data_IF_644765956088
#
_entry.id   IF_644765956088
#
_cell.length_a   1.000
_cell.length_b   1.000
_cell.length_c   1.000
_cell.angle_alpha   90.00
_cell.angle_beta   90.00
_cell.angle_gamma   90.00
#
_symmetry.space_group_name_H-M   'P 1'
#
loop_
_entity.id
_entity.type
_entity.pdbx_description
1 polymer ?
#
# COMPACT_ATOMS: atom_id res chain seq x y z
N UNK A 1 -53.94 -8.74 75.61
CA UNK A 1 -52.79 -7.69 75.33
C UNK A 1 -51.35 -8.12 75.41
N UNK A 2 -51.06 -9.42 74.14
CA UNK A 2 -50.22 -9.86 73.61
C UNK A 2 -49.88 -9.35 72.60
N UNK A 3 -50.57 -9.32 71.16
CA UNK A 3 -50.20 -8.89 70.04
C UNK A 3 -49.91 -7.56 69.75
N UNK A 4 -50.12 -6.58 70.66
CA UNK A 4 -49.71 -5.30 70.42
C UNK A 4 -47.82 -5.17 70.87
N UNK A 5 -47.59 -6.16 71.86
CA UNK A 5 -46.27 -6.19 72.39
C UNK A 5 -45.19 -6.57 71.21
N UNK A 6 -46.01 -7.60 70.77
CA UNK A 6 -44.98 -8.25 69.56
C UNK A 6 -44.84 -7.58 68.29
N UNK A 7 -46.16 -6.61 68.03
CA UNK A 7 -46.09 -5.54 67.01
C UNK A 7 -44.90 -4.33 67.27
N UNK A 8 -44.86 -4.20 68.22
CA UNK A 8 -44.11 -3.29 68.86
C UNK A 8 -42.17 -3.54 68.85
N UNK A 9 -41.72 -4.53 68.99
CA UNK A 9 -40.41 -5.17 68.90
C UNK A 9 -40.13 -5.52 67.35
N UNK A 10 -40.91 -6.12 66.49
CA UNK A 10 -40.68 -6.24 65.24
C UNK A 10 -40.40 -4.63 64.70
N UNK A 11 -41.02 -3.27 65.34
CA UNK A 11 -41.02 -2.45 64.32
C UNK A 11 -39.56 -1.74 65.11
N UNK A 12 -38.93 -1.75 66.10
CA UNK A 12 -37.83 -1.26 66.57
C UNK A 12 -36.14 -1.24 66.36
N UNK A 13 -35.66 -2.11 66.18
CA UNK A 13 -33.98 -2.53 66.35
C UNK A 13 -33.58 -2.99 65.18
N UNK A 14 -33.68 -3.37 64.02
CA UNK A 14 -32.73 -3.98 63.02
C UNK A 14 -32.85 -3.60 61.87
N UNK A 15 -34.31 -2.52 61.06
CA UNK A 15 -34.55 -2.27 59.94
C UNK A 15 -33.10 -1.72 59.69
N UNK A 16 -32.29 -1.02 60.51
CA UNK A 16 -30.85 -0.48 60.02
C UNK A 16 -30.06 -1.28 59.76
N UNK A 17 -30.30 -2.40 60.63
CA UNK A 17 -29.23 -3.84 60.20
C UNK A 17 -29.55 -4.10 58.74
N UNK A 18 -30.91 -4.49 58.54
CA UNK A 18 -30.96 -5.16 57.26
C UNK A 18 -31.13 -3.97 55.90
N UNK A 19 -31.03 -2.41 55.67
CA UNK A 19 -30.99 -1.51 55.38
C UNK A 19 -29.03 -1.54 54.86
N UNK A 20 -28.03 -1.78 56.15
CA UNK A 20 -26.93 -1.77 55.66
C UNK A 20 -26.47 -3.20 54.89
N UNK A 21 -27.06 -4.20 55.58
CA UNK A 21 -27.29 -5.49 54.26
C UNK A 21 -27.20 -5.14 53.18
N UNK A 22 -28.35 -4.68 52.84
CA UNK A 22 -28.91 -4.66 51.71
C UNK A 22 -27.72 -4.04 50.98
N UNK A 23 -27.59 -2.99 51.44
CA UNK A 23 -26.52 -1.74 50.60
C UNK A 23 -25.16 -2.76 50.34
N UNK A 24 -24.69 -3.53 51.36
CA UNK A 24 -23.32 -4.12 51.01
C UNK A 24 -23.80 -5.29 50.05
N UNK A 25 -24.34 -5.66 50.11
CA UNK A 25 -25.23 -6.65 48.82
C UNK A 25 -25.26 -5.76 47.56
N UNK A 26 -25.78 -4.63 47.18
CA UNK A 26 -25.75 -4.13 46.15
C UNK A 26 -24.85 -3.30 45.88
N UNK A 27 -24.20 -2.52 46.70
CA UNK A 27 -22.10 -2.50 46.63
C UNK A 27 -21.10 -3.53 46.02
N UNK A 28 -21.70 -4.84 46.59
CA UNK A 28 -21.01 -6.16 46.02
C UNK A 28 -21.58 -6.13 44.98
N UNK A 29 -22.43 -6.08 44.00
CA UNK A 29 -22.83 -6.43 42.25
C UNK A 29 -22.08 -5.53 41.77
N UNK A 30 -22.44 -3.93 42.32
CA UNK A 30 -21.88 -3.18 41.88
C UNK A 30 -20.46 -3.54 41.52
N UNK A 31 -19.37 -3.39 42.10
CA UNK A 31 -18.23 -3.59 42.40
C UNK A 31 -17.74 -5.18 41.43
N UNK A 32 -19.00 -5.95 41.87
CA UNK A 32 -18.60 -7.08 40.78
C UNK A 32 -18.79 -6.96 39.20
N UNK A 33 -19.51 -5.51 38.53
CA UNK A 33 -19.74 -5.53 37.46
C UNK A 33 -19.01 -4.62 36.86
N UNK A 34 -17.89 -3.60 38.15
CA UNK A 34 -17.46 -2.35 37.36
C UNK A 34 -15.88 -3.05 37.62
N UNK A 35 -15.61 -4.63 38.52
CA UNK A 35 -14.22 -5.00 37.71
C UNK A 35 -14.20 -5.97 36.30
N UNK A 36 -15.72 -6.52 36.48
CA UNK A 36 -15.78 -7.05 35.13
C UNK A 36 -15.84 -6.29 34.00
N UNK A 37 -16.25 -4.97 33.89
CA UNK A 37 -15.76 -3.92 32.73
C UNK A 37 -14.72 -3.46 32.67
N UNK A 38 -14.19 -3.05 34.07
CA UNK A 38 -12.55 -3.12 33.50
C UNK A 38 -11.65 -4.19 33.15
N UNK A 39 -12.08 -5.10 33.43
CA UNK A 39 -10.74 -6.07 32.86
C UNK A 39 -11.30 -6.07 31.56
N UNK A 40 -12.78 -6.17 31.22
CA UNK A 40 -12.56 -5.63 29.50
C UNK A 40 -12.69 -5.08 28.86
N UNK A 41 -12.66 -3.64 29.67
CA UNK A 41 -11.74 -2.65 28.87
C UNK A 41 -10.33 -2.76 28.89
N UNK A 42 -9.66 -3.41 29.61
CA UNK A 42 -8.37 -3.32 30.10
C UNK A 42 -7.77 -4.58 28.55
N UNK A 43 -8.42 -5.71 28.03
CA UNK A 43 -8.41 -5.99 27.10
C UNK A 43 -8.90 -5.68 26.24
N UNK A 44 -9.94 -5.17 25.61
CA UNK A 44 -9.88 -4.38 24.67
C UNK A 44 -8.93 -3.47 24.10
N UNK A 45 -8.19 -2.43 24.90
CA UNK A 45 -6.66 -2.08 24.42
C UNK A 45 -5.72 -2.57 24.34
N UNK A 46 -5.37 -4.02 25.21
CA UNK A 46 -4.80 -4.30 24.91
C UNK A 46 -4.59 -5.16 23.42
N UNK A 47 -5.46 -5.73 22.87
CA UNK A 47 -6.23 -6.14 21.34
C UNK A 47 -6.07 -4.94 20.49
N UNK A 48 -6.43 -4.04 20.52
CA UNK A 48 -6.37 -2.94 19.89
C UNK A 48 -4.76 -2.56 19.53
N UNK A 49 -4.33 -1.97 20.79
CA UNK A 49 -2.79 -2.22 20.49
C UNK A 49 -1.90 -3.21 19.46
N UNK A 50 -2.18 -4.13 19.96
CA UNK A 50 -1.75 -5.31 19.19
C UNK A 50 -2.31 -5.04 17.59
N UNK A 51 -3.01 -4.57 16.85
CA UNK A 51 -3.86 -4.70 15.87
C UNK A 51 -2.97 -2.89 15.42
N UNK A 52 -3.41 -2.47 16.08
CA UNK A 52 -2.50 -1.29 15.34
C UNK A 52 -1.39 -0.69 15.38
N UNK A 53 -0.21 -2.05 16.14
CA UNK A 53 1.32 -1.95 15.87
C UNK A 53 1.14 -2.80 14.09
N UNK A 54 0.23 -3.71 14.11
CA UNK A 54 0.14 -4.59 13.26
C UNK A 54 -0.18 -3.95 12.03
N UNK A 55 -1.26 -2.84 11.66
CA UNK A 55 -1.51 -2.10 10.94
C UNK A 55 -0.75 -0.91 10.74
N UNK A 56 0.56 -0.46 11.42
CA UNK A 56 1.67 0.42 11.28
C UNK A 56 2.70 -0.13 10.30
N UNK A 57 2.75 -1.46 10.77
CA UNK A 57 3.63 -2.53 10.07
C UNK A 57 3.35 -3.00 8.25
N UNK A 58 2.13 -3.38 8.23
CA UNK A 58 1.45 -2.78 6.84
C UNK A 58 1.55 -1.79 6.05
N UNK A 59 1.31 -0.71 6.83
CA UNK A 59 1.53 0.73 6.30
C UNK A 59 3.30 1.01 6.21
N UNK A 60 3.84 0.62 6.73
CA UNK A 60 5.68 0.92 6.33
C UNK A 60 6.11 -0.05 5.83
N UNK A 61 5.66 -1.48 5.00
CA UNK A 61 5.79 -1.63 4.30
C UNK A 61 5.00 -1.29 2.64
N UNK A 62 4.19 -0.54 2.75
CA UNK A 62 3.64 0.36 1.77
C UNK A 62 4.17 1.37 1.18
N UNK A 63 5.29 1.79 1.87
CA UNK A 63 5.72 2.92 1.95
C UNK A 63 7.15 2.00 1.15
N UNK A 64 7.31 1.31 1.62
CA UNK A 64 8.68 1.06 0.98
C UNK A 64 8.33 0.65 -0.52
N UNK A 65 6.69 0.03 -0.93
CA UNK A 65 6.39 -0.28 -1.65
C UNK A 65 6.22 1.05 -2.81
N UNK A 66 5.46 2.01 -2.21
CA UNK A 66 5.61 3.44 -2.79
C UNK A 66 7.08 4.09 -3.00
N UNK A 67 8.09 4.05 -2.94
CA UNK A 67 9.59 4.55 -2.68
C UNK A 67 10.04 3.53 -3.87
N UNK A 68 9.97 2.63 -3.90
CA UNK A 68 10.18 1.19 -4.86
C UNK A 68 9.51 1.62 -6.61
N UNK A 69 8.30 1.78 -6.06
CA UNK A 69 7.74 2.27 -7.78
C UNK A 69 7.32 3.18 -7.92
N UNK A 70 7.93 5.05 -7.17
CA UNK A 70 8.08 6.07 -7.63
C UNK A 70 9.52 5.68 -8.48
N UNK A 71 10.76 4.90 -8.02
CA UNK A 71 11.80 4.37 -8.61
C UNK A 71 11.86 3.89 -9.77
N UNK A 72 11.64 2.98 -9.64
CA UNK A 72 10.80 2.20 -11.32
C UNK A 72 10.19 2.88 -12.29
N UNK A 73 9.32 3.54 -12.23
CA UNK A 73 8.46 4.11 -13.24
C UNK A 73 9.00 5.36 -13.81
N UNK A 74 9.86 5.96 -12.57
CA UNK A 74 10.98 7.23 -13.13
C UNK A 74 11.64 6.39 -14.39
N UNK A 75 12.60 5.17 -14.34
CA UNK A 75 13.06 5.36 -15.23
C UNK A 75 12.20 4.71 -16.40
N UNK A 76 11.34 3.72 -16.14
CA UNK A 76 10.67 3.88 -17.06
C UNK A 76 10.16 5.19 -18.51
N UNK A 77 9.53 6.35 -17.44
CA UNK A 77 9.07 7.38 -18.19
C UNK A 77 10.42 7.91 -19.02
N UNK A 78 11.92 8.01 -17.79
CA UNK A 78 13.50 8.19 -19.10
C UNK A 78 13.15 7.60 -20.29
N UNK A 79 13.80 6.19 -20.19
CA UNK A 79 13.30 5.47 -21.01
C UNK A 79 12.42 5.88 -22.13
N UNK A 80 11.28 5.41 -22.04
CA UNK A 80 10.33 6.24 -23.17
C UNK A 80 10.35 7.07 -23.36
N UNK A 81 10.91 8.01 -23.05
CA UNK A 81 11.34 9.74 -23.45
C UNK A 81 12.86 9.82 -24.32
N UNK A 82 13.64 8.96 -24.08
CA UNK A 82 14.73 8.58 -24.66
C UNK A 82 14.30 7.57 -26.42
N UNK A 83 13.98 6.64 -26.24
CA UNK A 83 12.58 5.88 -26.86
C UNK A 83 11.75 7.19 -28.18
N UNK A 84 11.26 7.29 -27.53
CA UNK A 84 10.47 8.49 -28.38
C UNK A 84 10.94 9.81 -28.89
N UNK A 85 12.21 10.41 -28.45
CA UNK A 85 12.90 11.54 -29.23
C UNK A 85 13.69 10.70 -30.51
N UNK A 86 13.79 8.93 -30.32
CA UNK A 86 14.64 8.53 -31.39
C UNK A 86 13.26 8.53 -32.42
N UNK A 87 12.40 8.02 -32.06
CA UNK A 87 11.13 7.56 -33.12
C UNK A 87 11.04 9.17 -33.64
N UNK A 88 10.99 9.92 -32.89
CA UNK A 88 10.74 11.47 -33.77
C UNK A 88 11.79 12.62 -34.45
N UNK A 89 13.06 12.05 -33.73
CA UNK A 89 14.27 12.87 -34.47
C UNK A 89 14.88 13.04 -35.57
N UNK A 90 14.72 11.47 -36.34
CA UNK A 90 14.81 11.07 -37.28
C UNK A 90 16.55 10.10 -37.80
N UNK A 91 16.98 10.83 -36.50
CA UNK A 91 18.36 10.42 -36.56
C UNK A 91 18.73 9.01 -35.98
N UNK A 92 19.78 8.71 -36.72
CA UNK A 92 20.14 7.08 -36.47
C UNK A 92 20.82 6.69 -34.30
N UNK A 93 20.74 5.42 -34.18
CA UNK A 93 20.88 5.16 -33.09
C UNK A 93 22.08 5.48 -32.62
N UNK A 94 23.02 5.96 -33.92
CA UNK A 94 24.16 5.73 -33.54
C UNK A 94 25.72 5.27 -33.12
N UNK A 95 26.51 5.06 -31.94
CA UNK A 95 27.00 3.99 -31.42
C UNK A 95 26.80 3.24 -30.53
N UNK A 96 25.26 3.55 -30.13
CA UNK A 96 24.49 2.82 -28.70
C UNK A 96 23.16 2.20 -29.04
N UNK A 97 23.27 2.00 -29.75
CA UNK A 97 21.89 0.78 -30.15
C UNK A 97 21.28 0.00 -29.17
N UNK A 98 22.53 -0.71 -28.79
CA UNK A 98 21.50 -1.67 -27.28
C UNK A 98 21.45 -1.13 -26.33
N UNK A 99 21.82 0.15 -26.04
CA UNK A 99 20.99 1.01 -24.80
C UNK A 99 19.45 1.46 -25.19
N UNK A 100 19.80 1.57 -26.39
CA UNK A 100 18.35 2.52 -27.36
C UNK A 100 16.88 1.10 -27.09
N UNK A 101 17.62 0.16 -28.09
CA UNK A 101 16.81 -1.30 -27.35
C UNK A 101 16.27 -1.59 -26.18
N UNK A 102 17.23 -1.45 -24.85
CA UNK A 102 16.71 -1.31 -23.13
C UNK A 102 15.68 -0.32 -23.33
N UNK A 103 16.24 0.94 -23.97
CA UNK A 103 15.00 1.64 -23.87
C UNK A 103 13.74 1.63 -23.83
N UNK A 104 13.39 1.04 -25.41
CA UNK A 104 12.04 0.36 -25.60
C UNK A 104 11.90 -0.80 -24.30
N UNK A 105 12.88 -1.57 -24.33
CA UNK A 105 12.63 -2.50 -23.29
C UNK A 105 11.88 -2.22 -21.97
N UNK A 106 12.69 -1.24 -21.34
CA UNK A 106 12.14 -0.38 -20.13
C UNK A 106 11.19 0.36 -20.43
N UNK A 107 10.68 1.21 -21.13
CA UNK A 107 9.53 1.89 -21.51
C UNK A 107 8.31 0.85 -21.80
N UNK A 108 8.42 -0.05 -21.75
CA UNK A 108 7.77 -1.33 -22.24
C UNK A 108 6.92 -2.14 -21.09
N UNK A 109 7.51 -1.76 -19.95
CA UNK A 109 7.92 -2.63 -18.31
C UNK A 109 6.21 -2.16 -17.83
N UNK A 110 5.20 -2.69 -17.38
CA UNK A 110 4.61 -2.54 -16.80
C UNK A 110 4.10 -2.92 -14.74
N UNK A 111 3.37 -2.63 -14.56
CA UNK A 111 3.66 -2.54 -12.78
C UNK A 111 2.12 -2.26 -12.49
N UNK A 112 1.98 -3.55 -11.36
CA UNK A 112 0.71 -3.40 -10.70
C UNK A 112 0.65 -2.63 -9.67
N UNK A 113 -0.34 -2.96 -8.83
CA UNK A 113 -0.69 -2.14 -7.56
C UNK A 113 -0.45 -3.25 -6.18
N UNK A 114 0.80 -3.40 -5.98
CA UNK A 114 0.90 -4.70 -4.91
C UNK A 114 0.59 -4.15 -3.28
N UNK A 115 -0.31 -3.52 -3.16
CA UNK A 115 -0.76 -2.95 -1.95
C UNK A 115 -0.96 -4.02 -0.88
N UNK A 116 -1.04 -4.26 0.44
CA UNK A 116 -1.81 -5.10 1.38
C UNK A 116 -2.55 -4.64 2.29
N UNK A 117 -3.79 -4.62 2.19
CA UNK A 117 -4.91 -4.37 2.72
C UNK A 117 -5.66 -4.98 3.49
N UNK A 118 -4.70 -6.63 4.05
CA UNK A 118 -4.99 -7.40 4.89
C UNK A 118 -5.36 -7.05 6.47
N UNK A 119 -4.60 -6.47 7.22
CA UNK A 119 -4.56 -5.83 8.50
C UNK A 119 -5.66 -4.78 8.80
N UNK A 120 -5.40 -3.60 7.58
CA UNK A 120 -6.74 -2.63 7.75
C UNK A 120 -8.32 -3.28 7.38
N UNK A 121 -8.20 -4.07 6.77
CA UNK A 121 -9.90 -4.87 6.55
C UNK A 121 -9.89 -5.54 7.81
N UNK A 122 -8.91 -6.14 8.60
CA UNK A 122 -9.20 -6.88 9.94
C UNK A 122 -9.60 -5.86 10.95
N UNK A 123 -8.61 -4.60 10.86
CA UNK A 123 -9.10 -3.77 12.17
C UNK A 123 -9.80 -3.19 11.88
N UNK A 124 -10.54 -2.78 10.68
CA UNK A 124 -11.93 -1.99 10.45
C UNK A 124 -13.30 -2.67 11.37
N UNK A 125 -12.91 -4.21 10.94
CA UNK A 125 -13.74 -5.30 11.46
C UNK A 125 -14.03 -5.14 12.87
N UNK A 126 -13.01 -4.99 13.52
CA UNK A 126 -12.82 -5.21 14.91
C UNK A 126 -13.14 -3.60 15.30
N UNK A 127 -13.35 -2.68 14.86
CA UNK A 127 -13.74 -1.11 15.12
C UNK A 127 -12.31 -0.71 15.48
N UNK A 128 -11.50 -0.97 14.68
CA UNK A 128 -10.00 -0.35 15.37
C UNK A 128 -9.82 0.67 13.89
N UNK A 129 -8.93 1.74 14.62
CA UNK A 129 -8.56 2.25 15.40
C UNK A 129 -10.07 2.96 16.26
N UNK A 130 -10.21 2.91 17.25
CA UNK A 130 -10.77 3.25 18.06
C UNK A 130 -11.13 5.14 18.31
N UNK A 131 -9.92 5.90 18.22
CA UNK A 131 -9.58 6.82 18.22
C UNK A 131 -10.44 7.44 16.65
N UNK A 132 -11.59 8.48 16.81
CA UNK A 132 -12.36 8.80 15.29
C UNK A 132 -10.92 9.54 14.56
N UNK A 133 -10.33 10.33 15.14
CA UNK A 133 -9.07 11.26 14.16
C UNK A 133 -7.72 10.45 13.57
N UNK A 134 -7.46 9.50 14.40
CA UNK A 134 -6.88 8.07 13.62
C UNK A 134 -6.90 7.19 13.02
N UNK A 135 -8.40 6.33 12.92
CA UNK A 135 -8.93 6.27 12.04
C UNK A 135 -9.28 6.87 10.64
N UNK A 136 -9.82 7.91 10.89
CA UNK A 136 -9.78 8.93 9.83
C UNK A 136 -8.64 8.93 9.28
N UNK A 137 -7.65 9.41 9.41
CA UNK A 137 -6.18 9.27 8.94
C UNK A 137 -5.94 8.43 8.60
N UNK A 138 -5.89 6.78 8.58
CA UNK A 138 -5.72 5.65 8.35
C UNK A 138 -6.56 5.48 7.12
N UNK A 139 -7.78 6.41 7.48
CA UNK A 139 -8.55 5.56 6.12
C UNK A 139 -8.21 6.54 4.76
N UNK A 140 -7.81 7.51 5.01
CA UNK A 140 -7.52 8.73 3.85
C UNK A 140 -6.31 7.30 2.83
N UNK A 141 -5.84 7.50 4.09
CA UNK A 141 -4.37 6.61 3.11
C UNK A 141 -4.97 5.26 2.08
N UNK A 142 -5.47 4.66 2.72
CA UNK A 142 -6.33 3.41 2.22
C UNK A 142 -7.03 4.11 0.73
N UNK A 143 -8.02 5.04 0.86
CA UNK A 143 -8.63 5.76 0.04
C UNK A 143 -8.21 5.92 -1.18
N UNK A 144 -6.90 6.51 -0.85
CA UNK A 144 -6.26 7.06 -1.54
C UNK A 144 -5.45 6.13 -2.55
N UNK A 145 -5.09 4.98 -1.48
CA UNK A 145 -4.21 3.84 -2.46
C UNK A 145 -4.90 3.12 -3.33
N UNK A 146 -6.42 2.97 -2.86
CA UNK A 146 -7.51 1.94 -3.61
C UNK A 146 -7.83 2.74 -5.12
N UNK A 147 -7.67 4.03 -5.32
CA UNK A 147 -8.00 4.84 -6.47
C UNK A 147 -7.34 4.69 -7.81
N UNK A 148 -6.05 3.81 -7.53
CA UNK A 148 -4.95 3.82 -8.35
C UNK A 148 -4.99 2.26 -9.05
N UNK A 149 -5.59 1.60 -8.89
CA UNK A 149 -5.96 -0.10 -9.82
C UNK A 149 -6.74 0.58 -11.22
N UNK A 150 -7.56 1.45 -11.18
CA UNK A 150 -8.33 1.71 -12.61
C UNK A 150 -7.31 2.11 -13.29
N UNK A 151 -6.23 2.72 -13.45
CA UNK A 151 -5.52 3.37 -14.49
C UNK A 151 -4.52 2.92 -14.46
N UNK A 152 -4.00 1.50 -13.86
CA UNK A 152 -3.11 0.52 -14.19
C UNK A 152 -2.79 -0.63 -14.12
N UNK A 153 -4.43 -1.23 -14.30
CA UNK A 153 -4.96 -2.68 -14.93
C UNK A 153 -5.09 -3.32 -15.72
N UNK A 154 -4.32 -2.53 -16.53
CA UNK A 154 -4.38 -3.16 -17.98
C UNK A 154 -2.88 -2.59 -18.89
N UNK A 155 -2.18 -3.55 -19.68
CA UNK A 155 -1.14 -3.26 -20.41
C UNK A 155 -1.16 -2.49 -21.67
N UNK A 156 -0.59 -1.45 -21.57
CA UNK A 156 -0.63 -0.83 -23.03
C UNK A 156 -0.43 -1.28 -24.51
N UNK A 157 -1.57 -0.83 -25.46
CA UNK A 157 -1.01 -1.49 -26.44
C UNK A 157 0.57 -1.53 -26.99
N UNK A 158 0.99 -0.39 -26.84
CA UNK A 158 2.73 -0.20 -26.85
C UNK A 158 3.14 -1.16 -26.49
N UNK A 159 3.25 -1.73 -25.35
CA UNK A 159 4.20 -3.36 -24.55
C UNK A 159 3.83 -4.35 -25.42
N UNK A 160 2.71 -4.46 -26.38
CA UNK A 160 2.53 -5.31 -27.36
C UNK A 160 3.30 -5.23 -28.69
N UNK A 161 2.58 -4.16 -28.80
CA UNK A 161 3.51 -3.37 -30.42
C UNK A 161 4.69 -3.80 -30.34
N UNK A 162 5.61 -2.83 -29.00
CA UNK A 162 7.34 -2.81 -29.05
C UNK A 162 7.64 -3.90 -28.99
N UNK A 163 7.28 -5.04 -27.98
CA UNK A 163 8.02 -6.23 -27.92
C UNK A 163 7.88 -7.29 -28.71
N UNK A 164 6.92 -7.15 -30.15
CA UNK A 164 7.00 -7.96 -31.34
C UNK A 164 8.32 -7.45 -32.13
N UNK A 165 8.32 -6.22 -31.90
CA UNK A 165 9.78 -6.15 -32.67
C UNK A 165 11.13 -6.24 -32.36
N UNK A 166 11.28 -6.86 -31.28
CA UNK A 166 11.96 -7.41 -30.25
C UNK A 166 12.52 -8.75 -30.78
N UNK A 167 13.45 -9.37 -31.63
CA UNK A 167 13.75 -10.72 -31.55
C UNK A 167 13.76 -11.65 -30.43
N UNK A 168 13.50 -12.93 -31.03
CA UNK A 168 13.52 -14.05 -29.18
C UNK A 168 15.17 -13.67 -28.74
N UNK A 169 15.96 -13.74 -29.01
CA UNK A 169 17.40 -13.69 -29.07
C UNK A 169 18.15 -12.64 -28.07
N UNK A 170 17.19 -11.44 -28.29
CA UNK A 170 17.23 -10.15 -28.00
C UNK A 170 16.23 -10.37 -26.57
N UNK A 171 15.10 -10.65 -26.60
CA UNK A 171 14.13 -10.89 -25.62
C UNK A 171 14.99 -11.50 -24.33
N UNK A 172 15.68 -12.80 -24.95
CA UNK A 172 16.65 -13.81 -23.66
C UNK A 172 17.45 -12.81 -22.78
N UNK A 173 18.19 -11.84 -23.81
CA UNK A 173 19.24 -11.20 -23.15
C UNK A 173 18.94 -10.12 -22.43
N UNK A 174 17.54 -9.38 -22.67
CA UNK A 174 16.97 -8.61 -21.73
C UNK A 174 16.26 -8.99 -20.65
N UNK A 175 15.54 -10.14 -20.83
CA UNK A 175 14.94 -10.78 -19.83
C UNK A 175 15.91 -11.34 -18.39
N UNK A 176 17.76 -11.30 -18.99
CA UNK A 176 18.32 -12.12 -17.94
C UNK A 176 19.02 -10.95 -17.35
N UNK A 177 19.08 -9.93 -18.05
CA UNK A 177 20.31 -9.12 -17.23
C UNK A 177 19.92 -7.28 -17.84
N UNK A 178 18.79 -7.38 -18.25
CA UNK A 178 18.36 -6.12 -18.05
C UNK A 178 16.95 -5.63 -16.90
N UNK A 179 16.61 -6.92 -16.86
CA UNK A 179 15.70 -6.59 -15.53
C UNK A 179 15.74 -7.66 -14.66
N UNK A 180 16.15 -7.70 -13.41
CA UNK A 180 16.21 -8.47 -11.98
C UNK A 180 15.40 -8.32 -10.95
N UNK A 181 14.79 -9.15 -10.33
CA UNK A 181 13.82 -9.30 -8.73
C UNK A 181 14.68 -9.89 -7.75
N UNK A 182 15.78 -8.89 -6.96
CA UNK A 182 16.24 -9.16 -6.07
C UNK A 182 15.43 -9.40 -4.80
N UNK A 183 15.40 -11.00 -4.16
CA UNK A 183 14.57 -11.23 -3.21
C UNK A 183 13.16 -10.89 -3.54
N UNK A 184 12.41 -11.43 -4.58
CA UNK A 184 11.58 -11.91 -4.62
C UNK A 184 10.09 -11.08 -5.09
N UNK A 185 10.28 -9.58 -4.83
CA UNK A 185 9.53 -8.26 -4.59
C UNK A 185 9.77 -6.92 -5.07
N UNK A 186 10.30 -6.76 -5.33
CA UNK A 186 10.82 -5.46 -6.37
C UNK A 186 11.73 -5.72 -7.56
N UNK A 187 11.22 -5.14 -8.38
CA UNK A 187 12.11 -5.57 -9.67
C UNK A 187 12.52 -4.17 -9.91
N UNK A 188 13.82 -4.39 -10.43
CA UNK A 188 14.82 -3.70 -10.83
C UNK A 188 15.45 -3.60 -12.33
N UNK A 189 15.00 -2.63 -12.71
CA UNK A 189 15.15 -2.18 -14.41
C UNK A 189 16.88 -1.92 -14.12
N UNK A 190 17.41 -2.66 -15.25
CA UNK A 190 19.44 -2.59 -15.61
C UNK A 190 19.57 -2.54 -16.76
N UNK A 191 20.88 -2.35 -16.72
CA UNK A 191 21.74 -2.29 -18.00
C UNK A 191 22.28 -3.13 -18.04
N UNK A 192 22.48 -4.77 -17.43
CA UNK A 192 24.02 -5.35 -17.74
C UNK A 192 24.02 -6.06 -18.83
N UNK A 193 22.47 -6.32 -19.30
CA UNK A 193 22.43 -6.96 -20.62
C UNK A 193 23.10 -6.46 -22.11
N UNK A 194 23.88 -5.30 -21.78
CA UNK A 194 23.79 -4.07 -22.94
C UNK A 194 25.03 -4.76 -23.77
N UNK A 195 26.22 -5.97 -23.39
CA UNK A 195 27.53 -6.10 -23.81
C UNK A 195 26.52 -7.34 -24.85
N UNK A 196 25.94 -8.45 -24.28
CA UNK A 196 24.90 -9.22 -25.30
C UNK A 196 24.48 -8.82 -26.15
N UNK A 197 23.92 -7.48 -26.19
CA UNK A 197 23.17 -7.09 -27.23
C UNK A 197 23.58 -6.37 -28.31
N UNK A 198 25.06 -6.26 -28.42
CA UNK A 198 26.19 -5.66 -28.89
C UNK A 198 26.46 -6.41 -30.22
N UNK A 199 26.28 -8.10 -29.60
CA UNK A 199 26.51 -9.20 -30.67
C UNK A 199 25.38 -9.42 -31.40
N UNK A 200 24.19 -8.30 -31.51
CA UNK A 200 23.41 -8.85 -32.18
C UNK A 200 23.22 -7.32 -33.11
N UNK A 201 21.98 -7.80 -34.27
CA UNK A 201 21.87 -6.80 -34.90
C UNK A 201 20.12 -5.74 -34.80
N UNK A 202 21.12 -5.16 -33.61
CA UNK A 202 20.25 -4.33 -32.93
C UNK A 202 19.87 -3.14 -33.82
N UNK A 203 20.78 -2.53 -34.55
CA UNK A 203 20.55 -0.97 -35.46
C UNK A 203 18.96 -1.66 -36.31
N UNK A 204 19.34 -2.84 -36.87
CA UNK A 204 17.88 -3.65 -37.52
C UNK A 204 16.58 -3.31 -37.01
N UNK A 205 16.29 -4.14 -35.70
CA UNK A 205 15.45 -3.88 -34.87
C UNK A 205 15.14 -2.80 -34.54
N UNK A 206 16.23 -1.78 -34.10
CA UNK A 206 15.18 -0.50 -34.24
C UNK A 206 15.18 0.26 -35.40
N UNK A 207 15.10 0.21 -36.46
CA UNK A 207 14.72 0.87 -38.12
C UNK A 207 13.43 0.05 -37.69
N UNK A 208 13.15 -1.43 -37.98
CA UNK A 208 11.57 -2.09 -37.45
C UNK A 208 10.88 -1.11 -36.95
N UNK A 209 11.12 -0.77 -35.37
CA UNK A 209 10.66 -0.25 -34.68
C UNK A 209 10.49 1.03 -35.13
N UNK A 210 11.02 2.15 -35.87
CA UNK A 210 11.05 3.02 -35.85
C UNK A 210 9.99 2.96 -37.36
N UNK A 211 9.67 2.46 -38.20
CA UNK A 211 9.10 2.13 -38.93
C UNK A 211 7.27 1.51 -38.72
N UNK A 212 7.26 1.37 -37.51
CA UNK A 212 6.07 1.07 -37.38
C UNK A 212 5.48 2.74 -36.60
N UNK A 213 4.09 3.06 -37.68
CA UNK A 213 3.69 4.54 -37.26
C UNK A 213 2.94 4.02 -36.16
N UNK A 214 2.21 3.23 -35.45
CA UNK A 214 1.45 3.55 -34.57
C UNK A 214 2.36 3.55 -33.01
N UNK A 215 3.56 3.25 -32.62
CA UNK A 215 4.51 3.31 -31.55
C UNK A 215 4.57 4.73 -31.18
N UNK A 216 4.43 5.57 -31.98
CA UNK A 216 4.86 7.38 -31.35
C UNK A 216 3.58 7.85 -30.58
N UNK A 217 2.00 7.24 -31.41
CA UNK A 217 1.02 7.42 -30.44
C UNK A 217 0.73 7.10 -29.03
N UNK A 218 1.23 5.61 -29.62
CA UNK A 218 1.08 4.54 -28.15
C UNK A 218 1.80 4.90 -27.33
N UNK A 219 2.99 5.15 -27.41
CA UNK A 219 4.27 5.46 -25.92
C UNK A 219 3.95 6.70 -25.66
N UNK A 220 3.47 7.51 -26.78
CA UNK A 220 3.27 9.30 -26.20
C UNK A 220 1.69 8.76 -24.42
N UNK A 221 0.60 8.43 -24.89
CA UNK A 221 -0.61 7.89 -24.21
C UNK A 221 0.34 7.02 -22.79
N UNK A 222 0.95 6.10 -23.01
CA UNK A 222 1.87 5.01 -22.34
C UNK A 222 2.35 6.01 -21.60
N UNK A 223 3.41 6.62 -21.79
CA UNK A 223 4.33 8.24 -21.45
C UNK A 223 3.34 9.19 -20.18
N UNK A 224 2.32 9.20 -20.65
CA UNK A 224 1.42 10.23 -20.03
C UNK A 224 0.60 9.76 -18.71
N UNK A 225 0.18 8.09 -18.89
CA UNK A 225 0.13 7.94 -17.69
C UNK A 225 1.42 7.63 -16.29
N UNK A 226 1.93 7.38 -16.64
CA UNK A 226 3.53 7.31 -16.06
C UNK A 226 3.77 8.65 -15.36
N UNK A 227 3.57 9.52 -16.66
CA UNK A 227 3.67 10.98 -15.31
C UNK A 227 2.64 11.37 -14.65
N UNK A 228 1.28 10.79 -15.30
CA UNK A 228 0.43 10.75 -14.10
C UNK A 228 0.55 10.28 -12.56
N UNK A 229 1.18 8.78 -12.91
CA UNK A 229 1.58 7.88 -11.77
C UNK A 229 2.61 8.98 -10.75
N UNK A 230 3.79 9.18 -11.51
CA UNK A 230 4.66 10.03 -10.52
C UNK A 230 4.21 11.36 -9.86
N UNK A 231 3.13 11.96 -10.29
CA UNK A 231 2.55 12.59 -9.64
C UNK A 231 2.15 12.41 -8.40
N UNK A 232 1.55 10.63 -8.05
CA UNK A 232 0.49 10.52 -7.19
C UNK A 232 1.46 10.25 -5.62
N UNK A 233 2.47 9.45 -6.54
CA UNK A 233 3.90 8.93 -5.33
C UNK A 233 3.69 10.00 -3.85
N UNK A 234 4.34 11.20 -4.16
CA UNK A 234 4.43 12.17 -3.17
C UNK A 234 3.19 12.37 -2.51
N UNK A 235 2.14 12.07 -2.91
CA UNK A 235 0.91 12.08 -2.38
C UNK A 235 0.80 10.98 -1.20
N UNK A 236 0.80 9.62 -2.11
CA UNK A 236 0.63 8.35 -1.15
C UNK A 236 1.74 8.30 0.53
N UNK A 237 2.80 8.81 -0.31
CA UNK A 237 3.95 8.97 0.83
C UNK A 237 3.43 9.80 1.92
N UNK A 238 3.39 10.81 1.61
CA UNK A 238 2.37 11.87 2.47
C UNK A 238 0.91 11.18 3.41
N UNK A 239 0.44 10.77 2.83
CA UNK A 239 -0.61 9.97 3.60
C UNK A 239 -0.25 8.94 4.53
N UNK A 240 1.05 8.00 3.53
CA UNK A 240 1.29 6.99 4.61
C UNK A 240 2.15 7.24 5.69
N UNK A 241 2.60 8.72 5.92
CA UNK A 241 3.65 8.63 6.77
C UNK A 241 2.80 9.61 7.73
N UNK A 242 1.49 9.90 7.49
CA UNK A 242 0.09 10.62 8.72
C UNK A 242 -0.42 9.40 9.25
N UNK A 243 -0.88 8.51 8.53
CA UNK A 243 -1.14 7.46 9.44
C UNK A 243 -0.56 6.77 10.09
N UNK A 244 1.18 6.74 9.78
CA UNK A 244 1.99 5.91 10.86
C UNK A 244 2.25 7.24 11.72
N UNK A 245 1.90 7.94 11.75
CA UNK A 245 2.06 9.22 12.75
C UNK A 245 0.77 9.16 13.61
N UNK A 246 -0.14 8.81 13.51
CA UNK A 246 -1.13 8.90 13.58
C UNK A 246 -1.61 7.25 14.83
N UNK A 247 -0.98 6.79 13.79
CA UNK A 247 -1.11 5.60 15.04
C UNK A 247 0.01 5.29 15.73
N UNK A 248 1.23 5.64 15.24
CA UNK A 248 2.14 5.90 16.89
C UNK A 248 1.69 6.66 17.42
N UNK A 249 1.40 7.61 17.80
CA UNK A 249 0.37 8.95 18.38
C UNK A 249 -0.17 7.72 19.59
N UNK A 250 -0.80 7.20 19.58
CA UNK A 250 -1.78 6.42 20.18
C UNK A 250 -1.72 5.47 20.87
N UNK A 251 -0.70 4.73 19.94
CA UNK A 251 0.33 3.50 20.88
C UNK A 251 0.91 4.13 21.58
N UNK A 252 1.52 5.56 22.22
CA UNK A 252 2.26 6.00 23.03
C UNK A 252 1.02 6.56 23.89
N UNK A 253 -0.16 7.36 23.65
CA UNK A 253 -1.10 7.41 24.84
C UNK A 253 -1.92 6.64 25.61
N UNK A 254 -2.01 5.17 24.51
CA UNK A 254 -2.92 4.20 25.50
C UNK A 254 -2.40 3.02 26.20
#
# INVERSE_FOLDING_TARGET
>A
MILRRVMEHVRTQNWTAVALDFVIVVMGVFMGIQLGNWNEARGARAAERGFLAQLREEIVHSVEVIDYQSRYVSEVVASGRRALDYLTSGADCMSACEDLLIDFFHASQVWGTPFDYTKYREALRLGFPSDPATLKTVQDFYVYLNGWDTVNGAAPAYRERVRGHIRPDAAESLWRDCMRLPGSEFEELTRACADDLKSLDTAEMLREIRADPALVMELRFWLGQNIFALRGYPDMRRYADAAIAAISAELETN
#
